data_IF_420941665790
#
_entry.id   IF_420941665790
#
_cell.length_a   1.000
_cell.length_b   1.000
_cell.length_c   1.000
_cell.angle_alpha   90.00
_cell.angle_beta   90.00
_cell.angle_gamma   90.00
#
_symmetry.space_group_name_H-M   'P 1'
#
loop_
_entity.id
_entity.type
_entity.pdbx_description
1 polymer ?
#
# COMPACT_ATOMS: atom_id res chain seq x y z
N UNK A 1 -11.80 14.07 -25.22
CA UNK A 1 -12.35 13.84 -24.28
C UNK A 1 -11.41 13.39 -22.91
N UNK A 2 -12.14 13.26 -21.42
CA UNK A 2 -10.72 12.97 -20.10
C UNK A 2 -11.31 11.86 -19.76
N UNK A 3 -10.95 10.99 -19.72
CA UNK A 3 -11.45 10.01 -18.41
C UNK A 3 -10.53 10.09 -17.49
N UNK A 4 -11.03 9.33 -16.19
CA UNK A 4 -10.70 9.34 -15.36
C UNK A 4 -10.66 7.74 -14.58
N UNK A 5 -9.79 7.06 -13.87
CA UNK A 5 -9.79 5.88 -13.11
C UNK A 5 -9.68 5.98 -12.12
N UNK A 6 -10.71 5.40 -10.96
CA UNK A 6 -10.37 5.36 -9.94
C UNK A 6 -9.55 4.24 -9.45
N UNK A 7 -8.73 4.62 -8.46
CA UNK A 7 -7.38 3.49 -8.00
C UNK A 7 -8.02 2.96 -6.36
N UNK A 8 -9.97 2.71 -6.39
CA UNK A 8 -10.53 2.77 -5.09
C UNK A 8 -9.77 1.71 -4.04
N UNK A 9 -8.75 1.22 -3.64
CA UNK A 9 -7.68 0.33 -3.19
C UNK A 9 -6.21 0.49 -3.31
N UNK A 10 -6.00 1.32 -3.89
CA UNK A 10 -4.94 1.66 -4.87
C UNK A 10 -3.59 0.88 -3.65
N UNK A 11 -3.66 1.30 -2.92
CA UNK A 11 -2.18 0.90 -1.85
C UNK A 11 -2.29 0.08 -1.05
N UNK A 12 -3.43 -0.38 -0.72
CA UNK A 12 -3.91 -1.62 -0.24
C UNK A 12 -4.04 -3.21 -1.39
N UNK A 13 -3.13 -3.07 -2.52
CA UNK A 13 -3.36 -3.57 -3.83
C UNK A 13 -1.78 -3.83 -3.75
N UNK A 14 -0.47 -3.22 -3.32
CA UNK A 14 0.81 -3.03 -3.43
C UNK A 14 0.85 -4.12 -2.11
N UNK A 15 1.70 -5.31 -2.28
CA UNK A 15 2.34 -6.08 -0.82
C UNK A 15 3.40 -5.61 -0.60
N UNK A 16 3.63 -5.90 0.40
CA UNK A 16 4.72 -5.08 1.29
C UNK A 16 5.90 -6.53 1.58
N UNK A 17 6.75 -6.16 1.68
CA UNK A 17 8.23 -7.34 1.36
C UNK A 17 7.79 -7.72 2.95
N UNK A 18 8.25 -9.35 3.29
CA UNK A 18 7.91 -10.05 4.31
C UNK A 18 8.94 -9.34 5.10
N UNK A 19 9.82 -9.05 4.96
CA UNK A 19 10.98 -8.86 5.58
C UNK A 19 10.52 -7.04 6.44
N UNK A 20 9.82 -6.52 5.55
CA UNK A 20 9.32 -4.94 6.19
C UNK A 20 8.24 -5.00 6.71
N UNK A 21 6.97 -6.28 6.83
CA UNK A 21 5.65 -6.29 7.30
C UNK A 21 5.28 -5.63 8.61
N UNK A 22 6.73 -5.86 9.59
CA UNK A 22 6.75 -6.01 11.42
C UNK A 22 6.84 -4.73 11.48
N UNK A 23 7.21 -4.04 10.67
CA UNK A 23 7.64 -2.62 10.78
C UNK A 23 6.37 -1.55 10.52
N UNK A 24 5.30 -2.12 10.10
CA UNK A 24 3.99 -1.92 9.78
C UNK A 24 3.07 -2.39 10.89
N UNK A 25 3.23 -3.11 12.08
CA UNK A 25 2.63 -3.39 13.00
C UNK A 25 2.14 -2.86 13.36
N UNK A 26 0.54 -2.92 14.06
CA UNK A 26 0.05 -2.22 15.21
C UNK A 26 -0.45 -3.33 16.45
N UNK A 27 -0.94 -2.74 17.26
CA UNK A 27 -0.94 -2.94 18.19
C UNK A 27 -2.52 -2.86 18.40
N UNK A 28 -3.53 -4.07 19.13
CA UNK A 28 -5.20 -3.96 19.36
C UNK A 28 -5.17 -4.35 20.74
N UNK A 29 -6.25 -4.14 21.64
CA UNK A 29 -6.70 -5.14 22.64
C UNK A 29 -6.53 -6.51 22.53
N UNK A 30 -6.65 -7.50 21.63
CA UNK A 30 -6.26 -8.69 21.18
C UNK A 30 -5.27 -9.53 20.24
N UNK A 31 -4.32 -8.09 20.66
CA UNK A 31 -2.94 -8.64 19.78
C UNK A 31 -2.08 -7.52 19.21
N UNK A 32 -1.01 -7.98 18.64
CA UNK A 32 -0.19 -7.37 17.52
C UNK A 32 -0.67 -7.74 16.29
N UNK A 33 -0.63 -7.02 15.08
CA UNK A 33 -1.24 -7.50 13.67
C UNK A 33 -0.67 -6.29 13.28
N UNK A 34 0.22 -7.34 11.53
CA UNK A 34 0.76 -6.78 10.54
C UNK A 34 0.12 -6.68 9.20
N UNK A 35 0.12 -5.63 8.54
CA UNK A 35 -0.26 -5.43 7.37
C UNK A 35 0.58 -6.25 6.61
N UNK A 36 -0.18 -7.28 5.30
CA UNK A 36 0.20 -8.01 4.33
C UNK A 36 0.49 -6.65 2.75
N UNK A 37 -0.20 -6.03 2.98
CA UNK A 37 -0.37 -5.03 2.03
C UNK A 37 -0.29 -3.55 2.49
N UNK A 38 0.13 -2.68 1.52
CA UNK A 38 0.27 -1.27 2.18
C UNK A 38 -0.61 -0.49 2.33
N UNK A 39 -1.05 -0.14 3.73
CA UNK A 39 -1.87 1.11 4.56
C UNK A 39 -1.92 1.85 4.26
N UNK A 40 -3.08 2.58 3.99
CA UNK A 40 -2.84 4.17 4.31
C UNK A 40 -1.53 4.64 5.38
N UNK A 41 -1.36 5.73 5.57
CA UNK A 41 -0.81 6.69 6.36
C UNK A 41 0.84 6.48 5.99
N UNK A 42 1.39 5.58 5.35
CA UNK A 42 3.01 5.53 5.08
C UNK A 42 3.42 6.70 4.47
N UNK A 43 4.77 7.41 4.86
CA UNK A 43 5.48 8.52 3.99
C UNK A 43 5.29 8.31 2.50
N UNK A 44 5.56 7.07 2.83
CA UNK A 44 6.07 6.58 0.81
C UNK A 44 5.05 5.72 0.14
N UNK A 45 4.13 6.18 0.67
CA UNK A 45 2.58 5.26 -0.58
C UNK A 45 2.20 6.09 -1.27
N UNK A 46 2.05 6.99 -2.00
CA UNK A 46 1.98 7.72 -2.59
C UNK A 46 3.31 7.36 -4.23
N UNK A 47 4.44 7.59 -3.31
CA UNK A 47 5.65 7.48 -4.93
C UNK A 47 5.47 5.69 -5.06
N UNK A 48 5.32 4.70 -3.72
CA UNK A 48 5.58 3.51 -4.56
C UNK A 48 4.63 3.01 -4.88
N UNK A 49 3.04 3.97 -4.98
CA UNK A 49 2.06 3.62 -6.09
C UNK A 49 2.14 4.27 -6.71
N UNK A 50 2.70 5.10 -7.41
CA UNK A 50 3.01 5.93 -8.50
C UNK A 50 4.10 5.36 -9.75
N UNK A 51 5.15 4.65 -9.15
CA UNK A 51 6.38 3.20 -9.10
C UNK A 51 5.25 2.55 -9.58
N UNK A 52 4.38 1.66 -9.21
CA UNK A 52 3.28 0.66 -9.55
C UNK A 52 2.80 1.07 -11.03
N UNK A 53 1.93 2.11 -10.84
CA UNK A 53 1.21 2.78 -11.93
C UNK A 53 1.99 3.06 -13.22
N UNK A 54 3.50 3.18 -13.44
CA UNK A 54 4.52 3.38 -13.96
C UNK A 54 4.35 2.30 -14.57
N UNK A 55 4.87 0.98 -13.83
CA UNK A 55 5.05 -0.04 -14.40
C UNK A 55 3.88 -1.06 -15.30
N UNK A 56 2.65 -0.99 -14.50
CA UNK A 56 1.41 -1.29 -15.34
C UNK A 56 1.21 -0.45 -16.68
N UNK A 57 1.25 0.87 -16.87
CA UNK A 57 0.51 1.61 -17.82
C UNK A 57 1.73 2.15 -18.55
N UNK A 58 3.24 2.08 -18.57
CA UNK A 58 4.35 2.27 -19.12
C UNK A 58 4.59 1.23 -20.53
#
# INVERSE_FOLDING_TARGET
>A
MLSMLDGFLGYNQIEVSPEDQFKIAFTTPWGMFAYSRMPFGLTNAGATFQRAMDLVFK
#
